data_IF_297622191477
#
_entry.id   IF_297622191477
#
_cell.length_a   1.000
_cell.length_b   1.000
_cell.length_c   1.000
_cell.angle_alpha   90.00
_cell.angle_beta   90.00
_cell.angle_gamma   90.00
#
_symmetry.space_group_name_H-M   'P 1'
#
loop_
_entity.id
_entity.type
_entity.pdbx_description
1 polymer ?
#
# COMPACT_ATOMS: atom_id res chain seq x y z
N UNK A 1 -8.59 -26.91 3.63
CA UNK A 1 -7.80 -26.69 3.05
C UNK A 1 -7.95 -24.62 2.94
N UNK A 2 -8.76 -24.36 2.30
CA UNK A 2 -8.81 -23.03 1.47
C UNK A 2 -9.18 -22.11 2.64
N UNK A 3 -9.74 -22.36 3.81
CA UNK A 3 -9.84 -21.09 4.77
C UNK A 3 -8.43 -20.87 5.51
N UNK A 4 -7.72 -21.82 5.83
CA UNK A 4 -6.27 -22.25 5.80
C UNK A 4 -4.87 -21.21 5.35
N UNK A 5 -5.66 -21.04 3.52
CA UNK A 5 -4.90 -20.80 2.16
C UNK A 5 -5.18 -18.83 2.36
N UNK A 6 -6.24 -18.61 2.59
CA UNK A 6 -7.22 -17.20 3.30
C UNK A 6 -6.22 -16.92 3.94
N UNK A 7 -5.91 -17.21 5.57
CA UNK A 7 -5.33 -16.65 6.73
C UNK A 7 -3.70 -16.50 6.04
N UNK A 8 -2.69 -17.42 5.22
CA UNK A 8 -1.96 -17.18 4.94
C UNK A 8 -1.77 -16.17 3.99
N UNK A 9 -2.49 -16.04 3.15
CA UNK A 9 -2.73 -14.89 2.13
C UNK A 9 -2.53 -13.53 2.82
N UNK A 10 -3.47 -13.50 3.84
CA UNK A 10 -3.42 -12.04 4.28
C UNK A 10 -2.30 -11.81 5.68
N UNK A 11 -1.41 -12.87 6.24
CA UNK A 11 -0.53 -12.41 6.55
C UNK A 11 0.75 -12.25 6.29
N UNK A 12 0.70 -13.03 4.74
CA UNK A 12 1.70 -13.02 3.64
C UNK A 12 1.85 -10.95 3.49
N UNK A 13 0.48 -10.79 3.06
CA UNK A 13 0.75 -9.35 3.11
C UNK A 13 0.89 -8.54 4.30
N UNK A 14 0.59 -8.95 5.27
CA UNK A 14 1.10 -8.31 6.08
C UNK A 14 2.41 -8.24 6.72
N UNK A 15 3.04 -9.16 6.33
CA UNK A 15 4.13 -9.38 6.38
C UNK A 15 5.34 -8.73 5.56
N UNK A 16 4.85 -8.29 4.11
CA UNK A 16 5.03 -7.81 3.30
C UNK A 16 5.31 -5.88 3.91
N UNK A 17 3.92 -5.71 4.09
CA UNK A 17 3.80 -4.30 4.06
C UNK A 17 4.47 -3.64 6.06
N UNK A 18 4.58 -5.09 6.89
CA UNK A 18 5.20 -4.84 7.77
C UNK A 18 6.84 -4.54 7.17
N UNK A 19 7.41 -5.28 6.66
CA UNK A 19 8.86 -5.37 5.90
C UNK A 19 9.03 -4.03 5.17
N UNK A 20 8.26 -3.43 4.43
CA UNK A 20 7.41 -2.04 3.86
C UNK A 20 8.29 -0.48 5.48
N UNK A 21 6.84 -0.85 6.27
CA UNK A 21 7.27 -0.05 6.88
C UNK A 21 8.73 -0.30 7.82
N UNK A 22 9.01 -1.12 7.92
CA UNK A 22 10.55 -1.22 8.72
C UNK A 22 11.43 -0.80 8.02
N UNK A 23 11.21 -0.72 6.29
CA UNK A 23 12.72 -0.05 5.74
C UNK A 23 12.30 1.30 5.93
N UNK A 24 11.27 1.68 5.45
CA UNK A 24 10.61 3.51 5.52
C UNK A 24 11.62 3.63 6.92
N UNK A 25 11.10 2.95 8.26
CA UNK A 25 11.60 3.31 9.24
C UNK A 25 13.23 3.75 9.32
N UNK A 26 13.42 2.08 9.40
CA UNK A 26 14.98 2.14 9.28
C UNK A 26 16.23 2.23 8.59
N UNK A 27 16.01 2.94 7.47
CA UNK A 27 16.65 3.49 6.57
C UNK A 27 15.69 4.66 5.82
N UNK A 28 15.22 5.56 7.06
CA UNK A 28 14.63 6.70 6.27
C UNK A 28 14.85 7.32 5.15
N UNK A 29 15.77 8.16 4.84
CA UNK A 29 16.81 8.89 3.94
C UNK A 29 17.12 8.28 2.86
N UNK A 30 16.74 7.05 2.63
CA UNK A 30 17.31 6.84 1.41
C UNK A 30 15.94 6.85 0.15
N UNK A 31 13.85 6.53 1.24
CA UNK A 31 13.28 5.94 0.50
C UNK A 31 12.32 7.42 0.77
N UNK A 32 13.14 8.44 1.87
CA UNK A 32 12.42 9.98 1.93
C UNK A 32 13.13 10.38 0.34
N UNK A 33 14.19 10.51 0.17
CA UNK A 33 14.81 11.03 -1.12
C UNK A 33 13.96 10.95 -2.53
N UNK A 34 13.72 9.91 -2.76
CA UNK A 34 12.67 9.57 -3.60
C UNK A 34 11.11 10.17 -3.79
N UNK A 35 10.95 10.47 -2.41
CA UNK A 35 9.40 11.17 -2.11
C UNK A 35 9.98 12.64 -2.52
N UNK A 36 10.75 13.53 -1.70
CA UNK A 36 11.21 14.69 -2.09
C UNK A 36 11.55 15.27 -3.25
N UNK A 37 12.00 13.83 -4.20
CA UNK A 37 12.48 14.46 -5.55
C UNK A 37 10.88 14.26 -6.32
N UNK A 38 10.24 13.10 -6.54
CA UNK A 38 8.63 13.33 -7.12
C UNK A 38 7.86 14.73 -6.62
N UNK A 39 8.23 15.01 -4.93
CA UNK A 39 7.20 16.43 -4.71
C UNK A 39 7.98 17.68 -4.90
N UNK A 40 8.86 17.78 -5.38
CA UNK A 40 9.69 18.61 -5.93
C UNK A 40 9.91 18.92 -7.20
N UNK A 41 9.20 17.75 -7.98
CA UNK A 41 8.88 17.88 -9.41
C UNK A 41 10.11 17.55 -10.33
N UNK A 42 11.61 17.75 -9.56
CA UNK A 42 13.00 17.56 -10.34
C UNK A 42 13.16 17.56 -11.65
N UNK A 43 12.55 16.38 -12.01
CA UNK A 43 12.91 14.91 -12.87
C UNK A 43 11.77 14.76 -14.09
N UNK A 44 10.83 15.72 -14.18
CA UNK A 44 9.66 15.81 -15.40
C UNK A 44 10.23 16.53 -16.46
N UNK A 45 9.54 16.51 -17.91
CA UNK A 45 9.91 16.57 -18.60
C UNK A 45 10.44 18.38 -18.86
N UNK A 46 10.98 19.01 -19.80
CA UNK A 46 11.48 20.26 -19.72
C UNK A 46 10.23 20.88 -19.78
N UNK A 47 9.40 20.88 -20.98
CA UNK A 47 8.78 21.55 -21.63
C UNK A 47 7.19 21.17 -20.70
N UNK A 48 7.41 20.48 -19.84
CA UNK A 48 5.88 19.71 -19.02
C UNK A 48 5.73 21.42 -17.85
N UNK A 49 4.41 21.51 -18.21
CA UNK A 49 3.78 22.70 -17.44
C UNK A 49 3.24 22.44 -16.46
N UNK A 50 3.61 21.27 -15.98
CA UNK A 50 2.74 20.96 -14.46
C UNK A 50 3.40 21.20 -13.29
N UNK A 51 5.31 21.55 -13.71
CA UNK A 51 5.99 21.91 -12.53
C UNK A 51 5.37 23.06 -11.48
N UNK A 52 3.73 23.93 -11.69
CA UNK A 52 3.28 24.58 -10.67
C UNK A 52 2.92 24.09 -9.55
N UNK A 53 2.69 22.82 -9.76
CA UNK A 53 2.17 21.55 -8.32
C UNK A 53 3.37 21.75 -7.73
N UNK A 54 4.51 21.09 -7.57
CA UNK A 54 5.80 21.17 -6.98
C UNK A 54 5.36 21.49 -5.40
N UNK A 55 5.90 20.83 -4.56
CA UNK A 55 6.05 21.12 -2.75
C UNK A 55 7.46 21.29 -3.03
N UNK A 56 7.81 22.57 -2.09
CA UNK A 56 9.59 23.14 -1.86
C UNK A 56 9.29 22.21 -0.57
N UNK A 57 8.49 23.15 0.27
CA UNK A 57 8.70 23.03 1.72
C UNK A 57 9.26 21.57 2.41
N UNK A 58 10.61 21.40 2.75
CA UNK A 58 11.25 20.60 3.46
C UNK A 58 10.00 20.02 4.55
N UNK A 59 9.17 20.75 5.44
CA UNK A 59 8.26 20.20 6.47
C UNK A 59 7.36 19.57 5.43
N UNK A 60 6.97 19.84 4.51
CA UNK A 60 5.59 19.11 3.93
C UNK A 60 6.21 17.79 3.28
N UNK A 61 7.60 18.02 3.32
CA UNK A 61 8.29 16.62 2.45
C UNK A 61 8.59 15.66 3.94
N UNK A 62 8.71 15.65 4.85
CA UNK A 62 8.52 14.92 5.71
C UNK A 62 6.94 14.99 6.27
N UNK A 63 6.13 15.39 6.42
CA UNK A 63 4.72 15.37 6.57
C UNK A 63 4.26 14.41 5.53
N UNK A 64 4.38 14.65 4.48
CA UNK A 64 4.27 13.82 3.59
C UNK A 64 4.13 12.22 3.63
N UNK A 65 5.72 12.19 3.49
CA UNK A 65 6.30 10.82 3.49
C UNK A 65 6.23 9.58 5.60
N UNK A 66 5.82 10.74 6.17
CA UNK A 66 5.42 10.07 7.43
C UNK A 66 4.00 9.63 7.07
N UNK A 67 3.26 10.16 6.66
CA UNK A 67 1.33 9.47 6.34
C UNK A 67 1.74 8.86 5.03
N UNK A 68 2.70 8.48 3.80
CA UNK A 68 3.07 7.11 3.45
C UNK A 68 3.16 6.23 4.54
N UNK A 69 4.10 6.25 5.78
CA UNK A 69 4.91 5.44 7.04
C UNK A 69 3.04 4.96 6.99
N UNK A 70 2.30 5.91 7.70
CA UNK A 70 1.23 6.11 8.43
C UNK A 70 0.31 4.59 7.71
N UNK A 71 0.33 4.94 6.38
CA UNK A 71 -0.97 3.88 5.76
C UNK A 71 -0.54 2.82 5.48
N UNK A 72 0.98 2.70 5.08
CA UNK A 72 1.95 0.98 5.27
C UNK A 72 1.13 0.49 6.67
N UNK A 73 1.75 1.11 7.57
CA UNK A 73 1.56 0.79 8.86
C UNK A 73 0.27 0.41 9.55
N UNK A 74 -0.56 1.03 9.20
CA UNK A 74 -2.48 0.83 9.08
C UNK A 74 -2.62 -0.49 8.40
N UNK A 75 -2.03 -0.31 7.12
CA UNK A 75 -2.42 -1.90 6.22
C UNK A 75 -2.09 -2.76 6.63
N UNK A 76 -0.78 -2.81 7.50
CA UNK A 76 0.39 -3.96 8.16
C UNK A 76 -0.81 -4.38 9.21
N UNK A 77 -1.18 -3.65 10.10
CA UNK A 77 -2.01 -3.64 11.58
C UNK A 77 -3.20 -4.66 11.33
N UNK A 78 -4.06 -3.89 10.14
CA UNK A 78 -5.46 -3.96 10.03
C UNK A 78 -5.35 -5.50 9.09
N UNK A 79 -4.58 -5.88 8.46
CA UNK A 79 -4.16 -7.22 7.94
C UNK A 79 -4.01 -8.31 9.00
N UNK A 80 -3.33 -7.71 9.69
CA UNK A 80 -2.02 -8.76 10.72
C UNK A 80 -3.57 -8.83 11.42
N UNK A 81 -4.49 -8.36 12.24
CA UNK A 81 -5.91 -8.17 12.93
C UNK A 81 -6.31 -9.07 11.78
N UNK A 82 -7.52 -9.11 11.13
CA UNK A 82 -7.48 -9.71 10.04
C UNK A 82 -7.03 -11.23 10.28
N UNK A 83 -6.54 -11.48 9.32
CA UNK A 83 -5.30 -13.10 9.51
C UNK A 83 -5.37 -13.41 10.77
N UNK A 84 -5.20 -12.50 12.36
CA UNK A 84 -5.94 -13.29 13.18
C UNK A 84 -6.92 -13.64 13.91
N UNK A 85 -7.76 -13.21 13.62
CA UNK A 85 -9.70 -12.96 13.77
C UNK A 85 -9.65 -14.26 12.84
N UNK A 86 -9.51 -13.86 11.67
CA UNK A 86 -9.66 -15.58 10.83
C UNK A 86 -9.38 -17.05 11.19
N UNK A 87 -7.98 -16.52 11.89
CA UNK A 87 -7.23 -18.20 12.51
C UNK A 87 -7.97 -18.26 13.61
N UNK A 88 -8.50 -17.48 14.86
CA UNK A 88 -9.30 -17.94 15.34
C UNK A 88 -10.74 -18.72 15.22
N UNK A 89 -10.90 -18.34 14.62
CA UNK A 89 -12.81 -18.59 14.15
C UNK A 89 -11.93 -20.37 12.62
N UNK A 90 -11.56 -20.27 12.52
CA UNK A 90 -11.13 -21.49 11.09
C UNK A 90 -11.70 -22.94 11.28
N UNK A 91 -12.19 -23.09 12.39
CA UNK A 91 -12.99 -24.02 12.66
C UNK A 91 -14.39 -23.71 13.29
N UNK A 92 -14.72 -22.52 12.91
CA UNK A 92 -16.04 -22.25 13.25
C UNK A 92 -16.86 -22.56 12.08
N UNK A 93 -18.17 -22.17 12.07
CA UNK A 93 -19.40 -22.27 10.89
C UNK A 93 -18.89 -21.57 9.80
N UNK A 94 -19.35 -21.62 8.99
CA UNK A 94 -19.48 -20.80 7.58
C UNK A 94 -19.91 -19.58 7.90
N UNK A 95 -20.86 -19.17 8.02
CA UNK A 95 -21.62 -17.76 8.56
C UNK A 95 -20.40 -17.37 9.17
N UNK A 96 -19.82 -17.99 10.48
CA UNK A 96 -19.02 -17.29 11.27
C UNK A 96 -17.43 -16.46 10.57
N UNK A 97 -17.10 -17.56 10.44
CA UNK A 97 -15.61 -17.80 9.37
C UNK A 97 -15.88 -15.98 8.27
N UNK A 98 -17.06 -16.12 7.48
CA UNK A 98 -17.34 -15.07 6.19
C UNK A 98 -17.56 -13.81 7.38
N UNK A 99 -17.92 -13.88 8.07
CA UNK A 99 -18.53 -12.68 9.19
C UNK A 99 -16.99 -12.11 9.41
N UNK A 100 -16.04 -12.62 10.03
CA UNK A 100 -14.73 -12.57 10.22
C UNK A 100 -13.82 -11.40 9.43
N UNK A 101 -13.95 -12.13 7.73
CA UNK A 101 -13.09 -11.47 7.15
C UNK A 101 -13.37 -10.02 6.96
N UNK A 102 -14.35 -9.03 7.49
CA UNK A 102 -14.81 -7.47 7.57
C UNK A 102 -13.44 -6.97 7.45
N UNK A 103 -12.20 -7.57 8.53
CA UNK A 103 -10.75 -7.12 9.19
C UNK A 103 -9.83 -7.01 8.15
N UNK A 104 -9.94 -8.17 7.23
CA UNK A 104 -9.12 -8.38 6.46
C UNK A 104 -9.42 -7.58 5.06
N UNK A 105 -10.97 -7.59 4.62
CA UNK A 105 -11.33 -6.72 4.00
C UNK A 105 -10.87 -5.15 3.89
N UNK A 106 -11.22 -4.66 4.98
CA UNK A 106 -10.47 -3.27 5.26
C UNK A 106 -9.13 -3.59 4.94
N UNK A 107 -8.45 -4.01 5.64
CA UNK A 107 -6.56 -3.58 5.59
C UNK A 107 -6.39 -3.74 4.01
N UNK A 108 -7.29 -4.96 3.45
CA UNK A 108 -6.25 -5.02 1.96
C UNK A 108 -7.32 -3.38 0.75
N UNK A 109 -8.43 -3.23 1.42
CA UNK A 109 -8.65 -1.72 0.76
C UNK A 109 -8.34 -1.19 1.23
N UNK A 110 -8.06 -0.53 2.56
CA UNK A 110 -6.52 0.35 2.66
C UNK A 110 -5.18 0.41 1.66
N UNK A 111 -5.00 -1.06 2.04
CA UNK A 111 -3.82 -1.10 1.17
C UNK A 111 -3.90 -1.04 -0.25
N UNK A 112 -4.83 -1.21 -1.07
CA UNK A 112 -5.07 -1.04 -2.42
C UNK A 112 -4.91 0.27 -2.48
N UNK A 113 -5.63 1.22 -1.46
CA UNK A 113 -5.63 2.99 -1.92
C UNK A 113 -4.38 3.50 -1.84
N UNK A 114 -3.44 2.46 -0.58
CA UNK A 114 -2.28 3.29 -0.26
C UNK A 114 -1.43 3.38 -1.79
N UNK A 115 -1.47 1.89 -2.39
CA UNK A 115 -0.51 2.07 -3.70
C UNK A 115 -1.22 2.12 -4.77
N UNK A 116 -2.37 2.74 -4.89
CA UNK A 116 -3.21 2.89 -6.27
C UNK A 116 -3.35 4.58 -5.65
N UNK A 117 -4.09 5.26 -4.97
CA UNK A 117 -3.72 6.72 -4.60
C UNK A 117 -2.61 7.11 -4.45
N UNK A 118 -1.82 6.96 -3.52
CA UNK A 118 -0.88 7.57 -3.00
C UNK A 118 0.18 7.41 -4.12
N UNK A 119 0.64 6.48 -4.88
CA UNK A 119 1.34 6.15 -6.02
C UNK A 119 1.23 6.31 -6.98
N UNK A 120 0.11 5.86 -7.72
CA UNK A 120 -0.47 5.60 -8.73
C UNK A 120 -1.34 6.87 -9.15
N UNK A 121 -2.24 7.53 -8.69
CA UNK A 121 -2.52 8.72 -8.66
C UNK A 121 -1.96 9.93 -8.13
N UNK A 122 -1.58 9.99 -7.17
CA UNK A 122 -0.71 11.42 -6.72
C UNK A 122 0.45 11.14 -6.91
N UNK A 123 1.59 10.04 -6.66
CA UNK A 123 2.80 10.03 -7.14
C UNK A 123 3.24 10.32 -8.74
N UNK A 124 2.47 9.46 -9.18
CA UNK A 124 2.24 9.20 -10.83
C UNK A 124 1.46 10.18 -11.63
N UNK A 125 0.39 10.52 -11.35
CA UNK A 125 -0.41 11.66 -12.53
C UNK A 125 -0.21 12.66 -11.66
N UNK A 126 -0.32 13.04 -10.45
CA UNK A 126 -0.47 14.45 -9.90
C UNK A 126 1.00 14.85 -9.93
N UNK A 127 2.26 14.28 -9.52
CA UNK A 127 3.59 14.70 -9.46
C UNK A 127 4.45 14.21 -10.98
N UNK A 128 3.42 13.84 -11.87
CA UNK A 128 4.27 13.34 -12.76
C UNK A 128 5.50 12.16 -12.93
N UNK A 129 5.67 11.75 -12.15
CA UNK A 129 6.42 10.77 -11.51
C UNK A 129 6.76 9.57 -12.61
N UNK A 130 6.17 9.63 -13.53
CA UNK A 130 6.34 8.34 -15.07
C UNK A 130 6.95 9.03 -15.72
N UNK A 131 7.14 10.71 -15.81
CA UNK A 131 8.26 11.09 -16.86
C UNK A 131 9.78 10.96 -16.23
N UNK A 132 9.95 10.57 -15.16
CA UNK A 132 11.12 10.26 -14.25
C UNK A 132 11.76 9.05 -14.85
N UNK A 133 12.79 9.40 -15.43
CA UNK A 133 13.89 8.18 -16.01
C UNK A 133 14.34 7.36 -14.27
N UNK A 134 14.26 7.90 -13.10
CA UNK A 134 14.82 7.16 -12.21
C UNK A 134 13.66 6.72 -11.24
N UNK A 135 12.56 7.26 -10.97
CA UNK A 135 11.36 6.69 -10.65
C UNK A 135 10.48 6.26 -11.31
N UNK A 136 10.23 6.27 -12.50
CA UNK A 136 9.22 5.84 -13.13
C UNK A 136 9.23 3.82 -12.49
N UNK A 137 9.90 3.34 -12.18
CA UNK A 137 9.88 1.94 -12.05
C UNK A 137 9.25 1.89 -10.62
N UNK A 138 8.75 2.76 -9.53
CA UNK A 138 8.00 2.64 -8.84
C UNK A 138 6.45 2.61 -9.45
N UNK A 139 6.11 3.06 -10.51
CA UNK A 139 4.80 2.80 -11.09
C UNK A 139 4.50 1.55 -11.11
N UNK A 140 5.98 1.10 -11.79
CA UNK A 140 5.23 -0.34 -11.62
C UNK A 140 5.26 -1.69 -10.73
N UNK A 141 5.58 -1.45 -9.81
CA UNK A 141 6.04 -1.71 -8.27
C UNK A 141 4.38 -1.34 -7.32
N UNK A 142 4.18 0.02 -7.77
CA UNK A 142 2.91 -0.21 -7.00
C UNK A 142 1.83 -0.41 -7.79
N UNK A 143 2.16 -0.49 -9.59
CA UNK A 143 0.75 -1.42 -9.82
C UNK A 143 0.76 -2.66 -9.40
N UNK A 144 2.11 -3.54 -8.83
CA UNK A 144 2.46 -5.24 -8.67
C UNK A 144 1.47 -5.08 -7.41
N UNK A 145 1.67 -4.05 -6.49
CA UNK A 145 1.49 -4.46 -5.63
C UNK A 145 -0.54 -4.12 -5.19
N UNK A 146 -1.06 -3.28 -6.00
CA UNK A 146 -2.27 -2.90 -5.96
C UNK A 146 -3.10 -4.47 -6.01
N UNK A 147 -2.84 -4.31 -7.48
CA UNK A 147 -3.73 -5.89 -8.48
C UNK A 147 -3.32 -6.60 -7.05
N UNK A 148 -2.37 -7.20 -6.65
CA UNK A 148 -2.35 -8.25 -5.72
C UNK A 148 -3.05 -8.28 -4.47
N UNK A 149 -3.12 -6.90 -3.69
CA UNK A 149 -4.36 -6.77 -3.05
C UNK A 149 -5.71 -6.63 -3.72
N UNK A 150 -5.68 -5.81 -4.75
CA UNK A 150 -7.26 -6.38 -5.08
C UNK A 150 -7.59 -7.61 -5.70
N UNK A 151 -6.61 -8.77 -6.21
CA UNK A 151 -6.74 -9.95 -6.37
C UNK A 151 -6.93 -10.96 -5.09
N UNK A 152 -6.48 -10.21 -3.90
CA UNK A 152 -6.71 -11.05 -2.57
C UNK A 152 -8.17 -10.83 -2.41
N UNK A 153 -8.16 -9.60 -2.39
CA UNK A 153 -9.87 -9.02 -1.81
C UNK A 153 -10.49 -10.27 -2.54
N UNK A 154 -10.40 -9.92 -4.16
CA UNK A 154 -11.16 -10.68 -4.78
C UNK A 154 -11.64 -12.26 -4.23
N UNK A 155 -10.50 -12.92 -3.75
CA UNK A 155 -10.26 -14.42 -3.42
C UNK A 155 -10.52 -14.45 -1.85
N UNK A 156 -10.60 -13.62 -1.17
CA UNK A 156 -11.03 -13.37 0.38
C UNK A 156 -12.41 -13.45 0.45
N UNK A 157 -13.08 -12.95 -0.32
CA UNK A 157 -14.64 -12.91 -0.22
C UNK A 157 -15.37 -13.39 -1.04
N UNK A 158 -14.99 -14.52 -1.70
CA UNK A 158 -15.98 -15.60 -2.13
C UNK A 158 -16.16 -16.46 -0.75
N UNK A 159 -17.15 -16.99 -1.25
CA UNK A 159 -17.82 -17.61 0.23
C UNK A 159 -17.48 -18.61 0.32
N UNK A 160 -16.78 -18.79 1.68
CA UNK A 160 -16.57 -20.63 2.39
C UNK A 160 -17.84 -21.06 2.79
N UNK A 161 -17.79 -22.08 2.65
CA UNK A 161 -18.80 -22.85 2.91
C UNK A 161 -18.37 -24.18 4.31
#
# INVERSE_FOLDING_TARGET
MIRKSKIICILAIAFYCFLDVFGNVSDYYVNFSAVKRTLMMSDIFPDSLIGYRAVTNPILHHAIYLVIIGFELLTTVICGVGAWKLFKVRHASALVFNGAKRWAVAGLTLGFLTWHVLFMSVAGEWFGLWMSSLLSGALTTSFQIFITFLVLLIYLIIKDE
#
